data_IF_767799702526
#
_entry.id   IF_767799702526
#
_cell.length_a   1.000
_cell.length_b   1.000
_cell.length_c   1.000
_cell.angle_alpha   90.00
_cell.angle_beta   90.00
_cell.angle_gamma   90.00
#
_symmetry.space_group_name_H-M   'P 1'
#
loop_
_entity.id
_entity.type
_entity.pdbx_description
1 polymer ?
#
# COMPACT_ATOMS: atom_id res chain seq x y z
N UNK A 1 -13.67 1.37 23.85
CA UNK A 1 -15.21 1.52 23.51
C UNK A 1 -16.09 0.65 23.82
N UNK A 2 -17.39 0.03 23.91
CA UNK A 2 -18.42 -0.97 23.89
C UNK A 2 -18.49 -1.47 22.37
N UNK A 3 -19.15 -2.76 22.37
CA UNK A 3 -19.08 -2.80 21.00
C UNK A 3 -20.53 -1.95 20.44
N UNK A 4 -21.56 -1.61 21.13
CA UNK A 4 -22.88 -0.54 20.71
C UNK A 4 -22.25 0.81 20.19
N UNK A 5 -21.15 0.92 20.83
CA UNK A 5 -20.62 2.62 20.78
C UNK A 5 -20.08 2.67 19.37
N UNK A 6 -18.81 1.47 19.12
CA UNK A 6 -18.43 0.55 17.87
C UNK A 6 -19.12 0.64 16.62
N UNK A 7 -20.44 -0.32 16.63
CA UNK A 7 -21.07 0.18 15.36
C UNK A 7 -22.28 1.15 15.08
N UNK A 8 -22.09 2.12 16.32
CA UNK A 8 -22.53 3.64 15.85
C UNK A 8 -21.65 4.21 15.28
N UNK A 9 -20.51 4.29 15.65
CA UNK A 9 -19.44 4.96 15.29
C UNK A 9 -18.04 3.79 14.78
N UNK A 10 -17.99 3.53 13.87
CA UNK A 10 -16.74 2.92 13.21
C UNK A 10 -15.95 3.52 12.80
N UNK A 11 -14.38 2.95 12.70
CA UNK A 11 -13.25 3.93 12.58
C UNK A 11 -13.24 4.27 10.99
N UNK A 12 -12.79 5.72 11.12
CA UNK A 12 -12.63 6.51 9.96
C UNK A 12 -12.12 5.39 8.77
N UNK A 13 -11.22 4.88 8.84
CA UNK A 13 -10.93 3.56 8.17
C UNK A 13 -11.59 2.68 7.31
N UNK A 14 -12.39 2.47 8.60
CA UNK A 14 -13.59 1.20 7.94
C UNK A 14 -14.77 2.04 7.13
N UNK A 15 -15.04 3.35 7.36
CA UNK A 15 -16.28 3.99 6.97
C UNK A 15 -15.65 4.18 5.86
N UNK A 16 -14.49 4.29 5.49
CA UNK A 16 -13.92 4.68 3.95
C UNK A 16 -13.64 3.99 3.37
N UNK A 17 -13.10 2.68 3.71
CA UNK A 17 -12.80 1.44 2.78
C UNK A 17 -14.73 0.66 2.64
N UNK A 18 -15.36 0.66 4.08
CA UNK A 18 -16.82 -0.32 3.65
C UNK A 18 -17.55 0.66 3.01
N UNK A 19 -17.49 1.86 3.47
CA UNK A 19 -19.02 2.68 3.58
C UNK A 19 -19.63 2.80 4.96
N UNK A 20 -21.04 3.51 4.66
CA UNK A 20 -21.38 3.42 6.29
C UNK A 20 -22.31 2.67 6.68
N UNK A 21 -22.93 1.86 5.25
CA UNK A 21 -23.82 0.38 5.47
C UNK A 21 -23.45 -0.87 6.19
N UNK A 22 -21.66 -0.78 5.67
CA UNK A 22 -21.62 -1.98 5.74
C UNK A 22 -20.38 -2.12 6.64
N UNK A 23 -19.72 -0.77 6.84
CA UNK A 23 -18.74 -0.47 8.10
C UNK A 23 -19.55 -1.83 9.45
N UNK A 24 -20.35 -1.25 9.96
CA UNK A 24 -21.07 -1.97 10.90
C UNK A 24 -20.92 -3.22 10.98
N UNK A 25 -21.60 -3.73 9.79
CA UNK A 25 -21.46 -5.09 9.23
C UNK A 25 -20.30 -6.08 9.88
N UNK A 26 -19.23 -5.29 8.86
CA UNK A 26 -17.99 -6.12 9.11
C UNK A 26 -17.52 -5.95 10.64
N UNK A 27 -17.74 -5.06 11.62
CA UNK A 27 -17.37 -5.01 12.84
C UNK A 27 -18.01 -6.03 13.99
N UNK A 28 -19.72 -6.58 13.54
CA UNK A 28 -20.20 -7.10 14.27
C UNK A 28 -19.82 -8.49 13.32
N UNK A 29 -19.25 -8.92 12.28
CA UNK A 29 -19.69 -10.44 11.89
C UNK A 29 -17.47 -10.81 12.75
N UNK A 30 -16.81 -9.36 12.71
CA UNK A 30 -15.19 -9.87 13.77
C UNK A 30 -15.72 -10.41 14.94
N UNK A 31 -16.79 -9.32 15.93
CA UNK A 31 -16.98 -9.76 16.92
C UNK A 31 -18.09 -11.22 17.71
N UNK A 32 -18.84 -11.60 16.44
CA UNK A 32 -19.70 -12.88 16.44
C UNK A 32 -18.64 -13.72 16.12
N UNK A 33 -17.62 -14.20 15.45
CA UNK A 33 -16.64 -15.25 15.36
C UNK A 33 -15.97 -15.03 16.45
N UNK A 34 -15.10 -13.86 17.06
CA UNK A 34 -14.51 -13.34 17.80
C UNK A 34 -14.26 -12.42 19.06
N UNK A 35 -14.72 -12.33 20.25
CA UNK A 35 -14.50 -10.58 20.74
C UNK A 35 -13.50 -10.11 20.47
N UNK A 36 -12.27 -10.53 20.97
CA UNK A 36 -10.82 -10.39 20.94
C UNK A 36 -10.84 -9.62 19.22
N UNK A 37 -10.99 -10.82 18.13
CA UNK A 37 -10.88 -10.52 17.03
C UNK A 37 -11.33 -9.22 16.50
N UNK A 38 -12.68 -9.08 17.10
CA UNK A 38 -13.87 -8.09 16.71
C UNK A 38 -12.72 -6.59 17.40
N UNK A 39 -12.42 -6.52 18.57
CA UNK A 39 -11.11 -5.63 18.99
C UNK A 39 -10.28 -5.30 18.43
N UNK A 40 -9.24 -6.35 17.98
CA UNK A 40 -8.15 -6.45 17.41
C UNK A 40 -8.64 -5.28 16.11
N UNK A 41 -9.41 -6.45 15.32
CA UNK A 41 -9.17 -5.45 13.85
C UNK A 41 -10.30 -4.57 14.08
N UNK A 42 -11.08 -4.18 14.71
CA UNK A 42 -11.86 -2.36 14.48
C UNK A 42 -10.76 -1.30 15.77
N UNK A 43 -10.18 -1.85 16.62
CA UNK A 43 -8.83 -0.91 17.53
C UNK A 43 -8.08 -1.17 17.18
N UNK A 44 -7.09 -1.88 16.99
CA UNK A 44 -6.15 -2.00 16.41
C UNK A 44 -5.27 -1.89 14.82
N UNK A 45 -6.14 -2.48 13.82
CA UNK A 45 -6.13 -2.64 12.93
C UNK A 45 -6.60 -1.33 12.42
N UNK A 46 -7.93 -1.03 12.28
CA UNK A 46 -8.63 0.09 11.36
C UNK A 46 -8.14 1.37 11.96
N UNK A 47 -8.57 1.25 13.89
CA UNK A 47 -8.30 2.35 14.70
C UNK A 47 -7.15 2.85 14.90
N UNK A 48 -5.89 2.25 14.72
CA UNK A 48 -4.56 2.44 14.88
C UNK A 48 -3.96 2.38 13.51
N UNK A 49 -3.70 1.66 12.90
CA UNK A 49 -2.59 0.70 12.18
C UNK A 49 -3.01 1.78 10.82
N UNK A 50 -3.97 1.98 10.33
CA UNK A 50 -4.70 2.12 8.89
C UNK A 50 -4.53 3.97 9.64
N UNK A 51 -4.45 4.54 10.56
CA UNK A 51 -4.13 6.13 10.70
C UNK A 51 -2.55 6.56 11.25
N UNK A 52 -2.04 5.72 11.19
CA UNK A 52 -0.42 6.22 11.10
C UNK A 52 0.16 6.81 10.34
N UNK A 53 0.51 7.59 10.56
CA UNK A 53 2.18 8.23 9.78
C UNK A 53 3.23 7.71 9.25
N UNK A 54 3.67 7.87 8.26
CA UNK A 54 3.88 9.21 7.10
C UNK A 54 2.76 8.50 6.07
N UNK A 55 2.26 7.54 5.82
CA UNK A 55 1.39 6.73 5.00
C UNK A 55 -0.35 7.43 4.58
N UNK A 56 -0.16 7.84 3.34
CA UNK A 56 -2.01 8.58 3.34
C UNK A 56 -3.18 7.46 3.47
N UNK A 57 -3.50 7.89 3.54
CA UNK A 57 -5.27 6.82 3.28
C UNK A 57 -5.25 5.75 1.57
N UNK A 58 -4.96 6.79 1.09
CA UNK A 58 -4.64 6.08 -0.16
C UNK A 58 -3.78 5.15 -0.66
N UNK A 59 -2.67 5.35 0.42
CA UNK A 59 -1.35 5.10 -0.37
C UNK A 59 -1.18 2.97 0.17
N UNK A 60 -2.03 3.34 1.72
CA UNK A 60 -2.39 2.00 2.10
C UNK A 60 -3.48 1.43 1.73
N UNK A 61 -4.09 1.86 1.02
CA UNK A 61 -5.67 1.25 0.41
C UNK A 61 -4.81 0.68 -1.18
N UNK A 62 -3.70 1.60 -1.70
CA UNK A 62 -2.95 1.13 -2.84
C UNK A 62 -1.94 -0.21 -2.33
N UNK A 63 -1.01 -0.40 -1.46
CA UNK A 63 -0.71 -1.22 -0.40
C UNK A 63 -1.38 -2.50 -0.62
N UNK A 64 -3.09 -2.36 0.14
CA UNK A 64 -3.85 -3.24 0.41
C UNK A 64 -4.26 -3.81 -0.64
N UNK A 65 -4.75 -3.43 -1.50
CA UNK A 65 -5.01 -3.52 -3.42
C UNK A 65 -4.13 -4.25 -3.84
N UNK A 66 -2.67 -4.20 -3.90
CA UNK A 66 -1.64 -4.66 -4.14
C UNK A 66 -1.48 -5.59 -3.64
N UNK A 67 -1.43 -6.51 -3.27
CA UNK A 67 -1.28 -7.25 -1.88
C UNK A 67 -2.08 -8.25 -1.94
N UNK A 68 -3.22 -7.73 -2.15
CA UNK A 68 -4.81 -8.49 -2.34
C UNK A 68 -4.56 -8.98 -3.86
N UNK A 69 -4.34 -8.04 -5.07
CA UNK A 69 -4.17 -8.80 -6.57
C UNK A 69 -3.10 -9.90 -6.12
N UNK A 70 -1.85 -9.86 -6.17
CA UNK A 70 -0.36 -10.30 -6.47
C UNK A 70 -1.08 -11.69 -5.31
N UNK A 71 -1.68 -11.68 -4.47
CA UNK A 71 -2.47 -12.91 -3.75
C UNK A 71 -3.55 -13.35 -4.17
N UNK A 72 -4.62 -12.82 -5.13
CA UNK A 72 -5.44 -13.81 -5.71
C UNK A 72 -6.49 -13.90 -4.62
N UNK A 73 -6.72 -12.67 -3.91
CA UNK A 73 -7.53 -12.96 -2.86
C UNK A 73 -8.82 -12.01 -3.12
N UNK A 74 -9.42 -12.61 -4.21
CA UNK A 74 -10.50 -12.20 -4.81
C UNK A 74 -11.73 -11.73 -4.06
N UNK A 75 -12.31 -11.98 -3.31
CA UNK A 75 -13.44 -11.24 -2.16
C UNK A 75 -12.94 -10.30 -1.66
N UNK A 76 -11.59 -10.41 -0.72
CA UNK A 76 -11.25 -8.91 -0.42
C UNK A 76 -11.19 -7.90 -1.56
N UNK A 77 -10.26 -8.53 -2.75
CA UNK A 77 -10.23 -7.17 -3.27
C UNK A 77 -10.90 -6.59 -4.06
N UNK A 78 -12.08 -6.86 -4.32
CA UNK A 78 -13.35 -6.46 -4.65
C UNK A 78 -13.68 -5.47 -3.54
N UNK A 79 -13.55 -5.40 -1.98
CA UNK A 79 -14.09 -4.63 -0.99
C UNK A 79 -13.14 -3.73 -1.45
N UNK A 80 -11.74 -3.87 -1.26
CA UNK A 80 -11.40 -2.47 -1.17
C UNK A 80 -10.72 -2.07 -2.37
N UNK A 81 -11.03 -2.32 -3.63
CA UNK A 81 -11.30 -1.44 -4.86
C UNK A 81 -12.25 -0.55 -4.82
N UNK A 82 -13.30 -0.67 -4.18
CA UNK A 82 -14.92 0.21 -3.50
C UNK A 82 -14.01 0.64 -2.72
N UNK A 83 -13.17 0.77 -2.05
CA UNK A 83 -12.65 1.65 -1.44
C UNK A 83 -11.81 2.33 -1.79
N UNK A 84 -11.02 2.07 -2.95
CA UNK A 84 -10.18 3.47 -3.60
C UNK A 84 -11.43 4.18 -4.19
N UNK A 85 -12.81 4.33 -4.80
CA UNK A 85 -13.91 4.85 -5.29
C UNK A 85 -14.18 5.20 -4.04
N UNK A 86 -14.36 5.16 -2.92
CA UNK A 86 -15.21 5.83 -1.69
C UNK A 86 -14.00 7.11 -1.55
N UNK A 87 -12.60 6.85 -1.92
CA UNK A 87 -11.55 7.85 -1.59
C UNK A 87 -11.78 8.74 -3.09
N UNK A 88 -12.56 8.77 -3.65
CA UNK A 88 -13.10 9.89 -4.73
C UNK A 88 -11.77 9.43 -5.89
N UNK A 89 -11.47 8.28 -6.44
CA UNK A 89 -10.43 7.80 -7.20
C UNK A 89 -11.70 7.05 -8.42
N UNK A 90 -11.10 7.36 -9.57
CA UNK A 90 -12.05 6.47 -10.50
C UNK A 90 -11.32 5.73 -11.49
N UNK A 91 -12.38 5.00 -12.22
CA UNK A 91 -12.19 3.31 -12.95
C UNK A 91 -10.85 3.31 -13.65
N UNK A 92 -10.52 4.48 -14.21
CA UNK A 92 -9.01 4.91 -15.14
C UNK A 92 -7.85 4.69 -13.89
N UNK A 93 -8.21 5.39 -12.79
CA UNK A 93 -7.09 4.92 -12.01
C UNK A 93 -6.91 3.70 -11.48
N UNK A 94 -7.60 2.71 -11.34
CA UNK A 94 -7.50 1.26 -10.79
C UNK A 94 -7.18 0.55 -12.04
N UNK A 95 -7.61 1.16 -13.27
CA UNK A 95 -7.09 0.30 -14.73
C UNK A 95 -5.47 0.45 -14.64
N UNK A 96 -4.96 2.18 -14.64
CA UNK A 96 -3.75 1.85 -14.58
C UNK A 96 -3.40 1.22 -13.44
N UNK A 97 -3.42 1.09 -12.53
CA UNK A 97 -3.12 0.18 -11.27
C UNK A 97 -2.90 -1.42 -11.65
N UNK A 98 -3.84 -1.68 -12.30
CA UNK A 98 -3.72 -3.13 -12.77
C UNK A 98 -2.98 -3.18 -13.98
N UNK A 99 -2.57 -2.11 -15.16
CA UNK A 99 -2.02 -2.36 -16.27
C UNK A 99 -0.38 -1.85 -15.59
N UNK A 100 0.04 -1.58 -14.42
CA UNK A 100 1.22 -1.32 -13.98
C UNK A 100 1.39 -2.93 -13.53
N UNK A 101 0.76 -3.39 -12.66
CA UNK A 101 0.95 -5.02 -12.31
C UNK A 101 1.32 -6.48 -13.32
N UNK A 102 0.10 -5.62 -14.47
CA UNK A 102 0.12 -6.69 -15.59
C UNK A 102 1.50 -6.78 -16.33
N UNK A 103 2.34 -4.98 -16.57
CA UNK A 103 3.04 -4.84 -16.95
C UNK A 103 4.84 -5.20 -16.72
N UNK A 104 4.54 -5.37 -15.21
CA UNK A 104 5.86 -5.98 -14.41
C UNK A 104 5.86 -7.63 -14.07
N UNK A 105 5.08 -8.22 -14.62
CA UNK A 105 4.50 -9.44 -14.23
C UNK A 105 4.07 -9.91 -13.21
N UNK A 106 3.48 -8.96 -12.34
CA UNK A 106 3.25 -8.96 -10.82
C UNK A 106 1.99 -10.46 -10.73
N UNK A 107 0.66 -9.75 -11.62
CA UNK A 107 -0.14 -10.53 -11.80
C UNK A 107 -0.22 -10.90 -13.74
N UNK A 108 -0.47 -12.02 -13.44
CA UNK A 108 -1.11 -12.97 -15.09
C UNK A 108 -2.73 -11.85 -15.44
N UNK A 109 -2.73 -11.79 -16.83
CA UNK A 109 -3.65 -11.59 -17.54
C UNK A 109 -4.64 -12.37 -17.00
N UNK A 110 -5.24 -12.61 -16.00
CA UNK A 110 -6.07 -13.27 -15.80
C UNK A 110 -7.34 -12.38 -15.75
N UNK A 111 -8.23 -13.01 -16.63
CA UNK A 111 -9.71 -12.41 -17.15
C UNK A 111 -10.43 -12.66 -15.92
N UNK A 112 -10.69 -13.48 -14.92
CA UNK A 112 -11.17 -13.38 -13.73
C UNK A 112 -10.90 -11.34 -13.09
N UNK A 113 -9.96 -10.92 -12.74
CA UNK A 113 -8.96 -9.49 -12.10
C UNK A 113 -9.63 -8.63 -12.75
N UNK A 114 -10.17 -8.72 -14.30
CA UNK A 114 -10.63 -7.79 -15.42
C UNK A 114 -12.15 -8.04 -15.29
N UNK A 115 -12.57 -9.22 -14.72
CA UNK A 115 -14.17 -9.68 -14.61
C UNK A 115 -14.28 -8.79 -13.38
N UNK A 116 -13.58 -9.00 -12.12
CA UNK A 116 -14.18 -8.59 -10.65
C UNK A 116 -14.02 -6.95 -10.48
N UNK A 117 -13.06 -5.93 -11.76
CA UNK A 117 -12.82 -5.18 -12.04
C UNK A 117 -14.16 -4.58 -12.57
N UNK A 118 -14.59 -5.57 -13.88
CA UNK A 118 -15.58 -4.70 -14.52
C UNK A 118 -17.11 -4.80 -13.74
N UNK A 119 -17.12 -5.95 -13.01
CA UNK A 119 -18.67 -6.19 -11.38
C UNK A 119 -18.57 -5.47 -10.94
N UNK A 120 -17.62 -4.78 -10.05
CA UNK A 120 -17.00 -4.03 -8.95
C UNK A 120 -17.97 -2.57 -9.78
N UNK A 121 -17.58 -2.31 -10.88
CA UNK A 121 -17.92 -0.94 -11.62
C UNK A 121 -19.62 -1.00 -12.10
N UNK A 122 -20.07 -2.14 -12.36
CA UNK A 122 -21.61 -1.81 -12.47
C UNK A 122 -22.50 -0.38 -12.45
N UNK A 123 -22.51 0.42 -12.75
CA UNK A 123 -23.05 1.25 -12.58
C UNK A 123 -24.39 1.37 -11.79
N UNK A 124 -24.77 2.23 -10.25
CA UNK A 124 -25.85 2.08 -9.98
C UNK A 124 -27.09 2.67 -10.76
N UNK A 125 -28.19 2.19 -11.43
CA UNK A 125 -29.13 2.66 -11.98
C UNK A 125 -30.00 3.35 -11.48
N UNK A 126 -29.36 4.79 -11.36
CA UNK A 126 -29.56 5.75 -10.82
C UNK A 126 -29.61 7.49 -11.51
N UNK A 127 -30.35 7.88 -12.36
CA UNK A 127 -30.97 9.11 -12.61
C UNK A 127 -30.73 10.64 -12.06
N UNK A 128 -29.59 10.47 -10.98
CA UNK A 128 -29.09 11.85 -10.91
C UNK A 128 -27.91 12.93 -11.10
N UNK A 129 -28.01 13.85 -11.41
CA UNK A 129 -27.30 14.60 -11.94
C UNK A 129 -26.08 15.19 -11.19
N UNK A 130 -25.61 14.15 -10.29
CA UNK A 130 -24.19 13.97 -10.08
C UNK A 130 -23.23 13.42 -10.84
N UNK A 131 -23.91 12.45 -11.76
CA UNK A 131 -23.32 11.58 -13.24
C UNK A 131 -22.00 12.51 -14.30
N UNK A 132 -21.90 13.74 -13.39
CA UNK A 132 -20.85 14.64 -14.67
C UNK A 132 -19.42 14.51 -13.76
N UNK A 133 -19.44 13.08 -13.62
CA UNK A 133 -18.12 12.52 -13.27
C UNK A 133 -17.15 12.21 -14.63
N UNK A 134 -16.98 13.02 -15.70
CA UNK A 134 -16.74 13.28 -16.46
C UNK A 134 -15.87 14.51 -17.31
N UNK A 135 -15.66 15.57 -16.15
CA UNK A 135 -14.90 16.66 -15.81
C UNK A 135 -13.76 16.62 -14.66
N UNK A 136 -13.38 15.48 -14.51
CA UNK A 136 -12.42 15.81 -13.36
C UNK A 136 -10.86 15.93 -14.31
N UNK A 137 -10.14 15.95 -13.99
CA UNK A 137 -8.26 15.90 -15.02
C UNK A 137 -8.29 14.63 -15.26
N UNK A 138 -7.21 14.06 -15.79
CA UNK A 138 -6.67 12.66 -15.57
C UNK A 138 -5.74 12.46 -14.69
N UNK A 139 -6.59 11.67 -13.81
CA UNK A 139 -5.81 11.44 -12.31
C UNK A 139 -5.20 9.92 -13.02
N UNK A 140 -4.11 10.31 -12.96
CA UNK A 140 -3.30 9.36 -13.24
C UNK A 140 -2.31 8.85 -12.20
N UNK A 141 -1.76 7.59 -11.97
CA UNK A 141 -0.91 7.33 -11.31
C UNK A 141 0.44 8.40 -10.71
N UNK A 142 1.42 8.94 -9.81
CA UNK A 142 2.09 9.01 -9.90
C UNK A 142 3.31 8.23 -10.08
N UNK A 143 4.39 8.55 -10.03
CA UNK A 143 5.76 7.92 -9.89
C UNK A 143 5.81 7.34 -8.46
N UNK A 144 5.66 8.33 -7.42
CA UNK A 144 5.52 7.83 -6.14
C UNK A 144 4.67 6.67 -5.92
N UNK A 145 3.30 7.00 -6.33
CA UNK A 145 2.41 5.57 -6.17
C UNK A 145 2.94 4.19 -7.03
N UNK A 146 3.58 4.58 -8.22
CA UNK A 146 4.41 3.72 -8.59
C UNK A 146 5.40 2.90 -8.27
N UNK A 147 6.02 3.52 -7.01
CA UNK A 147 6.92 2.58 -6.71
C UNK A 147 6.74 2.20 -5.60
N UNK A 148 5.57 2.99 -4.37
CA UNK A 148 4.90 1.82 -3.49
C UNK A 148 3.78 0.68 -3.87
N UNK A 149 3.61 0.95 -5.49
CA UNK A 149 3.04 -0.79 -5.83
C UNK A 149 4.40 -1.40 -6.19
N UNK A 150 4.92 -1.12 -6.85
CA UNK A 150 6.29 -2.14 -6.68
C UNK A 150 7.00 -2.28 -5.85
N UNK A 151 7.63 -1.77 -4.95
CA UNK A 151 7.70 -2.23 -3.42
C UNK A 151 6.88 -3.19 -2.90
N UNK A 152 5.63 -2.80 -2.94
CA UNK A 152 4.47 -3.77 -2.32
C UNK A 152 4.43 -4.74 -2.67
N UNK A 153 3.94 -5.15 -4.01
CA UNK A 153 4.04 -6.62 -4.90
C UNK A 153 5.41 -7.33 -4.64
N UNK A 154 6.39 -6.70 -4.74
CA UNK A 154 7.81 -7.82 -4.74
C UNK A 154 8.10 -8.12 -3.49
N UNK A 155 7.38 -7.60 -2.40
CA UNK A 155 7.77 -7.35 -0.99
C UNK A 155 6.71 -8.74 -0.64
N UNK A 156 5.23 -8.29 -1.02
CA UNK A 156 4.51 -9.45 -0.76
C UNK A 156 4.69 -10.74 -1.72
N UNK A 157 5.52 -10.95 -2.61
CA UNK A 157 5.64 -12.38 -3.03
C UNK A 157 6.57 -13.07 -2.01
N UNK A 158 7.71 -12.46 -1.52
CA UNK A 158 8.37 -13.27 -1.06
C UNK A 158 10.20 -13.19 -1.46
N UNK A 159 9.54 -12.15 -2.69
CA UNK A 159 10.98 -12.47 -3.90
C UNK A 159 11.81 -11.41 -3.10
N UNK A 160 12.98 -12.24 -2.47
CA UNK A 160 13.65 -11.05 -1.45
C UNK A 160 15.03 -10.59 -2.54
N UNK A 161 15.69 -11.07 -3.46
CA UNK A 161 16.47 -10.53 -4.67
C UNK A 161 15.86 -9.38 -4.92
N UNK A 162 14.47 -9.46 -5.37
CA UNK A 162 14.05 -8.97 -6.13
C UNK A 162 14.10 -7.20 -5.12
N UNK A 163 13.13 -7.41 -4.04
CA UNK A 163 13.26 -6.86 -2.93
C UNK A 163 14.06 -5.92 -2.72
N UNK A 164 15.17 -6.83 -2.66
CA UNK A 164 16.12 -5.68 -2.09
C UNK A 164 16.95 -5.08 -3.18
N UNK A 165 16.96 -5.51 -4.40
CA UNK A 165 17.30 -4.78 -5.99
C UNK A 165 16.45 -3.75 -6.28
N UNK A 166 15.52 -3.51 -5.54
CA UNK A 166 14.42 -2.17 -5.49
C UNK A 166 14.49 -1.32 -4.59
N UNK A 167 14.86 -2.00 -3.66
CA UNK A 167 15.32 -1.19 -2.30
C UNK A 167 16.77 -0.37 -2.54
N UNK A 168 17.71 -0.85 -2.85
CA UNK A 168 18.74 -0.45 -3.80
C UNK A 168 18.42 0.90 -4.71
N UNK A 169 17.44 0.52 -5.74
CA UNK A 169 17.41 1.68 -6.28
C UNK A 169 16.10 2.94 -5.96
N UNK A 170 15.28 2.34 -4.71
CA UNK A 170 14.94 3.17 -4.23
C UNK A 170 15.89 4.60 -3.46
N UNK A 171 16.44 3.66 -2.46
CA UNK A 171 17.43 4.27 -1.39
C UNK A 171 18.45 5.17 -2.27
N UNK A 172 18.93 4.93 -3.38
CA UNK A 172 19.97 5.46 -4.28
C UNK A 172 19.70 6.75 -4.78
N UNK A 173 18.48 6.59 -5.21
CA UNK A 173 17.79 7.75 -5.87
C UNK A 173 16.65 8.54 -4.85
N UNK A 174 16.34 8.56 -4.14
CA UNK A 174 15.77 9.20 -2.68
C UNK A 174 14.39 9.05 -2.79
N UNK A 175 13.78 7.68 -3.53
CA UNK A 175 12.06 7.45 -4.01
C UNK A 175 11.50 7.54 -3.20
N UNK A 176 11.87 6.93 -2.26
CA UNK A 176 11.08 6.88 -0.57
C UNK A 176 11.46 6.98 0.57
N UNK A 177 11.37 7.49 1.41
CA UNK A 177 11.95 7.89 2.68
C UNK A 177 12.02 6.27 3.59
N UNK A 178 13.09 6.11 4.60
CA UNK A 178 13.34 4.93 4.92
C UNK A 178 11.80 4.55 5.70
N UNK A 179 11.14 5.60 6.61
CA UNK A 179 9.53 5.40 7.04
C UNK A 179 8.48 5.17 6.40
N UNK A 180 8.38 5.69 4.85
CA UNK A 180 7.28 5.74 4.17
C UNK A 180 7.70 3.99 4.46
N UNK A 181 8.63 3.03 3.78
CA UNK A 181 9.35 1.89 3.14
C UNK A 181 8.83 1.10 4.58
N UNK A 182 9.31 1.54 5.63
CA UNK A 182 8.92 0.82 6.91
C UNK A 182 7.45 1.20 7.56
N UNK A 183 6.78 1.66 7.21
CA UNK A 183 5.36 2.07 6.85
C UNK A 183 4.22 1.01 6.04
N UNK A 184 5.18 0.96 5.05
CA UNK A 184 4.21 -0.18 3.67
C UNK A 184 5.00 -1.71 4.50
N UNK A 185 6.18 -1.60 5.45
CA UNK A 185 6.10 -3.30 5.65
C UNK A 185 5.30 -3.45 6.83
N UNK A 186 5.08 -2.23 7.35
CA UNK A 186 4.46 -2.85 8.49
C UNK A 186 2.86 -2.93 8.43
N UNK A 187 2.68 -2.09 7.40
CA UNK A 187 0.84 -2.36 6.76
C UNK A 187 1.07 -4.00 6.07
N UNK A 188 1.89 -3.91 5.26
CA UNK A 188 1.56 -5.63 5.03
C UNK A 188 1.49 -6.52 5.76
N UNK A 189 1.82 -6.48 6.81
CA UNK A 189 1.87 -7.37 8.11
C UNK A 189 0.86 -8.13 8.04
N UNK A 190 -0.40 -7.12 8.17
CA UNK A 190 -2.16 -7.64 8.01
C UNK A 190 -2.23 -8.56 6.63
N UNK A 191 -1.89 -8.32 5.50
CA UNK A 191 -2.14 -8.64 4.37
C UNK A 191 -1.13 -9.88 4.07
N UNK A 192 -0.10 -9.90 4.03
CA UNK A 192 0.80 -11.06 3.45
C UNK A 192 1.40 -11.48 4.82
N UNK A 193 1.26 -10.93 5.99
CA UNK A 193 1.93 -11.94 7.51
C UNK A 193 3.03 -11.23 8.12
N UNK A 194 3.81 -12.08 9.33
CA UNK A 194 4.82 -11.32 9.52
C UNK A 194 5.95 -12.18 8.74
N UNK A 195 6.18 -13.38 8.90
CA UNK A 195 7.41 -13.62 7.96
C UNK A 195 7.62 -13.22 6.58
N UNK A 196 7.02 -12.48 6.01
CA UNK A 196 7.00 -11.95 4.73
C UNK A 196 7.60 -10.44 5.03
N UNK A 197 7.09 -9.73 6.17
CA UNK A 197 7.36 -8.66 6.43
C UNK A 197 8.53 -8.39 7.39
N UNK A 198 8.72 -9.53 8.09
CA UNK A 198 9.88 -9.28 9.05
C UNK A 198 11.47 -9.99 7.75
N UNK A 199 11.44 -10.53 6.75
CA UNK A 199 12.27 -10.58 5.84
C UNK A 199 12.61 -9.48 4.96
N UNK A 200 11.30 -8.70 4.48
CA UNK A 200 11.73 -7.40 3.72
C UNK A 200 12.25 -6.54 5.14
N UNK A 201 11.61 -6.32 6.05
CA UNK A 201 12.30 -5.25 7.11
C UNK A 201 14.05 -5.66 7.20
N UNK A 202 14.33 -7.00 6.85
CA UNK A 202 16.02 -7.55 7.49
C UNK A 202 16.69 -7.24 6.25
N UNK A 203 15.69 -7.06 4.77
CA UNK A 203 16.45 -6.42 3.89
C UNK A 203 16.84 -5.05 3.74
N UNK A 204 15.64 -4.39 4.33
CA UNK A 204 16.11 -2.78 4.21
C UNK A 204 17.09 -2.34 5.56
N UNK A 205 17.44 -3.28 6.79
CA UNK A 205 18.23 -2.67 7.46
C UNK A 205 19.23 -2.92 6.79
N UNK A 206 19.47 -3.66 5.66
CA UNK A 206 20.71 -4.25 5.51
C UNK A 206 21.48 -3.02 3.94
N UNK A 207 20.39 -2.87 3.68
CA UNK A 207 20.73 -2.02 2.41
C UNK A 207 21.01 -0.50 3.34
N UNK A 208 20.22 -0.40 4.12
CA UNK A 208 20.80 1.11 4.88
C UNK A 208 22.12 1.01 5.46
N UNK A 209 22.03 0.40 6.10
CA UNK A 209 23.25 -0.20 6.72
C UNK A 209 24.91 0.20 5.54
N UNK A 210 24.42 -0.63 4.51
CA UNK A 210 25.33 -0.35 3.17
C UNK A 210 25.48 1.23 2.57
N UNK A 211 24.42 1.65 2.51
CA UNK A 211 24.44 3.00 1.85
C UNK A 211 24.87 3.97 3.01
N UNK A 212 25.08 4.07 4.40
CA UNK A 212 25.88 4.64 5.35
C UNK A 212 27.45 4.27 5.34
N UNK A 213 27.86 2.91 4.98
CA UNK A 213 29.01 2.62 4.80
C UNK A 213 29.68 3.55 3.20
N UNK A 214 28.99 3.20 2.58
CA UNK A 214 29.23 3.88 1.41
C UNK A 214 29.35 5.28 1.37
N UNK A 215 28.95 6.13 2.19
CA UNK A 215 28.37 7.52 1.77
C UNK A 215 29.88 7.92 3.08
N UNK A 216 30.35 7.49 4.19
CA UNK A 216 31.24 7.41 5.03
C UNK A 216 32.04 7.05 3.99
N UNK A 217 33.05 6.33 3.39
CA UNK A 217 33.84 5.88 2.90
C UNK A 217 34.14 6.97 1.10
N UNK A 218 32.75 7.44 0.57
CA UNK A 218 33.31 8.42 -0.41
C UNK A 218 33.66 10.39 0.32
N UNK A 219 32.91 10.13 1.48
CA UNK A 219 33.35 11.56 2.47
C UNK A 219 35.05 11.40 2.63
N UNK A 220 35.31 10.11 2.93
CA UNK A 220 37.21 9.96 3.36
C UNK A 220 37.86 10.14 2.20
N UNK A 221 36.94 9.50 0.86
CA UNK A 221 38.14 9.87 -0.47
C UNK A 221 38.02 11.03 -0.73
N UNK A 222 37.04 11.50 -0.53
CA UNK A 222 36.73 13.65 -0.85
C UNK A 222 38.08 14.30 0.27
N UNK A 223 37.92 13.70 1.27
CA UNK A 223 39.22 14.38 1.96
C UNK A 223 40.72 13.77 1.67
N UNK A 224 40.62 13.14 1.73
CA UNK A 224 42.20 12.81 1.21
C UNK A 224 42.78 13.08 -0.13
N UNK A 225 41.69 13.22 -1.38
CA UNK A 225 41.53 13.99 -2.41
C UNK A 225 42.13 15.53 -2.50
N UNK A 226 41.32 16.01 -1.70
CA UNK A 226 41.27 17.24 -0.92
C UNK A 226 42.65 17.64 -0.21
N UNK A 227 43.11 16.60 0.72
CA UNK A 227 44.41 16.83 1.23
C UNK A 227 45.57 16.45 -0.07
N UNK A 228 45.73 15.89 -0.49
CA UNK A 228 46.38 15.41 -1.79
C UNK A 228 46.82 16.73 -2.89
N UNK A 229 46.00 17.50 -2.89
CA UNK A 229 45.95 18.55 -3.72
C UNK A 229 46.52 19.95 -2.78
N UNK A 230 46.18 19.69 -1.28
CA UNK A 230 46.69 21.70 -0.92
C UNK A 230 48.21 20.89 -0.68
N UNK A 231 48.91 19.78 -0.28
CA UNK A 231 50.17 19.49 0.28
C UNK A 231 50.77 19.76 -1.18
N UNK A 232 50.46 19.33 -2.41
CA UNK A 232 50.88 19.53 -3.80
C UNK A 232 51.48 21.33 -4.24
N UNK A 233 51.04 22.13 -3.61
CA UNK A 233 51.42 23.41 -3.93
C UNK A 233 52.73 23.57 -2.45
#
# INVERSE_FOLDING_TARGET
MSLEQKLKNPPRAMLTLYGESEAPNVIKRCYEVNPFFGEWACDKVYGELWEREPLTMLEKSLITVVSLAVLGKEEQLTIHLKGLLHLGKNIKFIEQLVLCLMSEKFISSDEKILSLISKSFKKPESNNEQDKLGLMPEETLFEHDKIIIRITAVATLGNNANTETLLKEICLNNLLSSEEISAIFLHLMIYCGCPVTMNACSILNNVLAEREIMLAAKENLLYSAAYSEATRK
#
